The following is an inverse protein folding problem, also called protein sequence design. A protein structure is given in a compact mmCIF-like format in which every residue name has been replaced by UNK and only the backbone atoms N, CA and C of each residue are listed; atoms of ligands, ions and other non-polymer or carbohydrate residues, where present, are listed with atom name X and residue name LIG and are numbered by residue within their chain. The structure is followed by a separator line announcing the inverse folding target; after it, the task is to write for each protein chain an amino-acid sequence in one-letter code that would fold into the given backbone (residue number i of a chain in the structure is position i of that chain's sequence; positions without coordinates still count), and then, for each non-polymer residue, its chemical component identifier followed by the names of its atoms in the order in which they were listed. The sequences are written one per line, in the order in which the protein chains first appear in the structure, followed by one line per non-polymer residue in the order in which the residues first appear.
data_IF_531204255434
#
_entry.id   IF_531204255434
#
_cell.length_a   1.000
_cell.length_b   1.000
_cell.length_c   1.000
_cell.angle_alpha   90.00
_cell.angle_beta   90.00
_cell.angle_gamma   90.00
#
_symmetry.space_group_name_H-M   'P 1'
#
loop_
_entity.id
_entity.type
_entity.pdbx_description
1 polymer ?
#
# COMPACT_ATOMS: atom_id res chain seq x y z
N UNK A 1 -33.47 -41.14 38.89
CA UNK A 1 -33.02 -39.33 39.34
C UNK A 1 -31.35 -39.35 38.18
N UNK A 2 -31.40 -38.87 36.93
CA UNK A 2 -30.82 -39.13 35.87
C UNK A 2 -30.79 -37.29 36.13
N UNK A 3 -29.50 -36.72 36.18
CA UNK A 3 -29.12 -35.48 36.14
C UNK A 3 -28.45 -35.41 34.59
N UNK A 4 -29.14 -34.04 33.91
CA UNK A 4 -28.73 -34.04 32.79
C UNK A 4 -27.46 -33.00 32.76
N UNK A 5 -25.96 -33.48 32.53
CA UNK A 5 -25.77 -31.91 32.47
C UNK A 5 -25.30 -31.69 30.98
N UNK A 6 -26.15 -30.49 30.59
CA UNK A 6 -25.85 -29.66 29.53
C UNK A 6 -24.57 -29.08 29.53
N UNK A 7 -23.77 -29.02 28.92
CA UNK A 7 -22.20 -28.52 28.59
C UNK A 7 -23.03 -27.31 28.04
N UNK A 8 -22.89 -26.09 28.09
CA UNK A 8 -22.95 -25.20 27.02
C UNK A 8 -21.14 -25.35 26.65
N UNK A 9 -21.24 -25.12 25.15
CA UNK A 9 -19.90 -24.98 24.68
C UNK A 9 -20.09 -23.36 24.36
N UNK A 10 -19.31 -22.64 24.96
CA UNK A 10 -19.29 -21.07 24.64
C UNK A 10 -17.76 -20.82 23.48
N UNK A 11 -18.42 -20.74 22.27
CA UNK A 11 -17.77 -20.50 21.22
C UNK A 11 -16.95 -19.14 21.38
N UNK A 12 -16.07 -18.95 21.59
CA UNK A 12 -15.08 -17.76 21.71
C UNK A 12 -14.83 -17.49 20.54
N UNK A 13 -15.08 -16.36 19.54
CA UNK A 13 -14.75 -16.23 18.10
C UNK A 13 -13.51 -15.73 18.68
N UNK A 14 -12.26 -16.05 18.03
CA UNK A 14 -11.17 -15.60 18.01
C UNK A 14 -11.17 -14.65 16.57
N UNK A 15 -11.90 -13.53 17.00
CA UNK A 15 -11.19 -12.35 16.13
C UNK A 15 -9.78 -11.93 16.15
N UNK A 16 -9.23 -12.61 14.80
CA UNK A 16 -8.09 -12.59 14.98
C UNK A 16 -7.96 -10.65 14.11
N UNK A 17 -7.79 -9.77 15.36
CA UNK A 17 -7.21 -8.56 14.77
C UNK A 17 -6.00 -8.50 13.85
N UNK A 18 -6.19 -8.37 12.91
CA UNK A 18 -5.20 -7.73 12.07
C UNK A 18 -4.48 -6.35 13.15
N UNK A 19 -3.51 -6.44 13.24
CA UNK A 19 -2.66 -5.94 13.58
C UNK A 19 -1.91 -4.52 13.38
N UNK A 20 -3.21 -3.68 13.38
CA UNK A 20 -2.32 -2.48 12.30
C UNK A 20 -2.28 -1.51 13.23
N UNK A 21 -1.04 -1.59 12.87
CA UNK A 21 -0.01 -0.54 13.89
C UNK A 21 -0.62 0.94 14.33
N UNK A 22 -0.96 1.53 15.56
CA UNK A 22 -1.43 2.71 15.89
C UNK A 22 -0.58 3.95 15.15
N UNK A 23 -1.31 4.96 14.45
CA UNK A 23 -1.17 5.72 13.88
C UNK A 23 0.23 6.88 14.43
N UNK A 24 1.74 7.17 14.09
CA UNK A 24 2.19 7.85 15.08
C UNK A 24 1.73 9.45 14.86
N UNK A 25 1.77 10.25 15.68
CA UNK A 25 1.54 11.34 15.81
C UNK A 25 1.85 12.53 14.48
N UNK A 26 3.02 12.26 14.33
CA UNK A 26 3.77 12.73 13.24
C UNK A 26 3.51 12.53 11.93
N UNK A 27 3.17 11.26 11.72
CA UNK A 27 2.40 10.87 10.37
C UNK A 27 1.05 11.09 10.69
N UNK A 28 0.29 11.07 11.49
CA UNK A 28 -1.28 11.77 11.72
C UNK A 28 -0.80 13.43 11.45
N UNK A 29 -0.09 13.49 11.91
CA UNK A 29 -0.08 15.76 11.63
C UNK A 29 0.18 15.66 10.00
N UNK A 30 1.23 15.04 10.04
CA UNK A 30 1.43 15.62 8.39
C UNK A 30 0.28 15.09 7.32
N UNK A 31 -0.51 13.75 7.73
CA UNK A 31 -1.44 13.42 7.20
C UNK A 31 -3.02 14.19 6.72
N UNK A 32 -2.83 14.86 8.09
CA UNK A 32 -4.30 15.84 8.20
C UNK A 32 -3.67 17.18 7.83
N UNK A 33 -2.55 17.91 7.89
CA UNK A 33 -1.89 18.70 6.78
C UNK A 33 -2.03 18.70 5.42
N UNK A 34 -1.47 17.97 4.80
CA UNK A 34 -2.09 17.59 3.41
C UNK A 34 -3.31 17.10 2.97
N UNK A 35 -3.78 16.74 4.07
CA UNK A 35 -5.98 16.55 3.39
C UNK A 35 -6.35 18.06 3.98
N UNK A 36 -5.78 18.65 4.82
CA UNK A 36 -6.41 19.73 4.53
C UNK A 36 -6.45 20.43 4.18
N UNK A 37 -4.95 20.72 3.26
CA UNK A 37 -4.58 21.66 2.27
C UNK A 37 -5.18 21.68 1.46
N UNK A 38 -5.78 20.47 0.84
CA UNK A 38 -7.23 20.33 -0.01
C UNK A 38 -6.63 19.99 -1.50
N UNK A 39 -5.68 20.08 -1.84
CA UNK A 39 -5.10 19.67 -3.19
C UNK A 39 -3.37 20.13 -3.31
N UNK A 40 -2.99 19.35 -4.01
CA UNK A 40 -1.38 19.35 -4.23
C UNK A 40 -1.19 21.29 -4.90
N UNK A 41 0.13 21.34 -4.44
CA UNK A 41 0.51 22.73 -5.08
C UNK A 41 1.74 22.58 -5.89
N UNK A 42 2.78 21.45 -5.80
CA UNK A 42 3.88 20.97 -6.14
C UNK A 42 3.37 19.71 -7.17
N UNK A 43 2.69 20.00 -8.33
CA UNK A 43 2.48 18.82 -9.28
C UNK A 43 3.84 18.15 -10.23
N UNK A 44 4.08 17.07 -9.51
CA UNK A 44 5.19 16.61 -10.19
C UNK A 44 4.61 15.77 -11.54
N UNK A 45 3.46 15.24 -10.92
CA UNK A 45 2.88 14.49 -12.32
C UNK A 45 1.13 14.64 -12.04
N UNK A 46 0.52 14.52 -13.24
CA UNK A 46 -0.82 14.79 -13.00
C UNK A 46 -1.61 13.71 -14.00
N UNK A 47 -2.86 13.23 -13.81
CA UNK A 47 -3.75 12.44 -13.95
C UNK A 47 -3.33 11.06 -13.73
N UNK A 48 -2.97 10.70 -12.56
CA UNK A 48 -3.13 9.55 -11.63
C UNK A 48 -4.66 8.57 -11.94
N UNK A 49 -4.58 7.69 -12.39
CA UNK A 49 -5.93 6.72 -12.10
C UNK A 49 -5.58 5.52 -11.90
N UNK A 50 -6.08 4.54 -11.35
CA UNK A 50 -6.30 3.03 -11.69
C UNK A 50 -7.05 2.72 -12.69
N UNK A 51 -6.68 1.19 -13.07
CA UNK A 51 -7.80 0.65 -13.93
C UNK A 51 -8.78 0.51 -13.65
N UNK A 52 -9.22 0.37 -12.60
CA UNK A 52 -10.68 0.26 -11.59
C UNK A 52 -11.74 1.33 -11.85
N UNK A 53 -11.40 2.29 -12.88
CA UNK A 53 -12.29 3.41 -13.47
C UNK A 53 -12.56 4.65 -12.19
N UNK A 54 -11.22 5.37 -11.60
CA UNK A 54 -11.58 6.22 -10.76
C UNK A 54 -11.49 7.73 -11.98
N UNK A 55 -11.62 8.69 -11.07
CA UNK A 55 -11.72 9.92 -11.72
C UNK A 55 -10.71 10.57 -12.11
N UNK A 56 -9.47 10.00 -12.44
CA UNK A 56 -8.00 10.24 -12.84
C UNK A 56 -7.68 11.97 -12.57
N UNK A 57 -8.21 12.24 -11.76
CA UNK A 57 -8.23 13.43 -11.11
C UNK A 57 -6.88 13.78 -9.85
N UNK A 58 -6.21 12.81 -9.69
CA UNK A 58 -5.35 12.43 -8.59
C UNK A 58 -3.51 12.93 -9.36
N UNK A 59 -2.78 13.68 -8.30
CA UNK A 59 -1.37 14.05 -9.33
C UNK A 59 -0.49 13.42 -7.83
N UNK A 60 0.59 13.30 -8.29
CA UNK A 60 2.05 12.84 -7.86
C UNK A 60 2.58 14.39 -7.46
N UNK A 61 2.67 14.51 -5.87
CA UNK A 61 2.94 15.60 -5.27
C UNK A 61 3.93 15.45 -4.80
N UNK A 62 5.10 17.12 -4.83
CA UNK A 62 5.97 17.02 -4.22
C UNK A 62 6.15 18.28 -3.26
N UNK A 63 5.32 18.26 -3.01
CA UNK A 63 4.89 19.56 -1.36
C UNK A 63 6.13 19.67 -0.70
N UNK A 64 6.81 18.49 -0.24
CA UNK A 64 7.54 18.35 0.72
C UNK A 64 8.82 17.43 0.76
N UNK A 65 9.04 17.77 -0.92
CA UNK A 65 10.48 16.62 -1.25
C UNK A 65 11.47 17.71 0.05
N UNK A 66 11.32 19.14 -0.11
CA UNK A 66 12.58 19.66 0.23
C UNK A 66 13.00 19.16 1.50
N UNK A 67 11.73 19.61 2.28
CA UNK A 67 11.56 19.55 4.42
C UNK A 67 11.58 18.18 4.51
N UNK A 68 10.71 17.28 4.15
CA UNK A 68 10.00 16.23 4.59
C UNK A 68 10.95 15.15 3.97
N UNK A 69 11.04 15.37 2.87
CA UNK A 69 11.74 13.97 1.81
C UNK A 69 10.57 12.99 1.34
N UNK A 70 9.47 13.48 1.18
CA UNK A 70 7.92 12.96 1.22
C UNK A 70 7.29 13.02 -0.32
N UNK A 71 6.50 12.10 -0.82
CA UNK A 71 5.83 12.34 -2.67
C UNK A 71 4.87 11.42 -1.62
N UNK A 72 3.35 11.76 -2.20
CA UNK A 72 2.54 11.37 -1.72
C UNK A 72 1.63 11.76 -3.58
N UNK A 73 0.31 10.82 -3.43
CA UNK A 73 -0.91 11.01 -4.53
C UNK A 73 -2.12 11.41 -3.79
N UNK A 74 -2.63 12.69 -3.89
CA UNK A 74 -3.85 13.62 -3.77
C UNK A 74 -4.61 14.12 -4.23
N UNK A 75 -5.57 13.93 -4.91
CA UNK A 75 -6.62 15.28 -5.89
C UNK A 75 -7.53 15.99 -5.09
N UNK A 76 -8.69 16.24 -5.46
CA UNK A 76 -9.15 17.61 -5.13
C UNK A 76 -9.81 17.28 -3.36
N UNK A 77 -10.21 18.19 -2.58
CA UNK A 77 -10.94 18.31 -1.51
C UNK A 77 -10.29 16.97 -0.52
N UNK A 78 -8.79 17.23 -0.99
CA UNK A 78 -7.99 16.45 0.15
C UNK A 78 -8.10 15.19 0.24
N UNK A 79 -8.63 14.27 -0.60
CA UNK A 79 -8.69 13.18 -1.43
C UNK A 79 -7.45 12.46 -1.40
N UNK A 80 -7.14 11.26 -0.78
CA UNK A 80 -5.95 10.74 -1.04
C UNK A 80 -5.86 9.34 -2.67
N UNK A 81 -5.28 9.19 -2.96
CA UNK A 81 -5.71 7.67 -3.72
C UNK A 81 -5.61 6.32 -2.94
N UNK A 82 -6.42 5.59 -3.65
CA UNK A 82 -6.34 3.77 -3.10
C UNK A 82 -5.52 3.67 -3.73
N UNK A 83 -4.31 3.00 -2.59
CA UNK A 83 -3.07 2.14 -2.87
C UNK A 83 -3.73 0.61 -2.70
N UNK A 84 -4.00 -0.68 -3.52
CA UNK A 84 -3.82 -1.77 -2.83
C UNK A 84 -2.34 -1.69 -2.51
N UNK A 85 -3.20 -3.10 -1.06
CA UNK A 85 -1.42 -3.89 -1.57
C UNK A 85 -1.51 -4.52 -2.82
N UNK A 86 -0.32 -5.12 -3.16
CA UNK A 86 -0.20 -5.60 -4.47
C UNK A 86 0.21 -6.82 -3.89
N UNK A 87 -0.01 -7.90 -4.61
CA UNK A 87 0.05 -9.41 -4.26
C UNK A 87 1.01 -10.16 -5.63
N UNK A 88 1.48 -9.44 -6.17
CA UNK A 88 2.74 -10.29 -7.28
C UNK A 88 3.94 -10.70 -6.44
N UNK A 89 4.84 -11.24 -6.97
CA UNK A 89 6.01 -12.07 -6.42
C UNK A 89 5.84 -12.70 -5.74
N UNK A 90 6.09 -13.85 -4.85
CA UNK A 90 6.14 -14.84 -4.27
C UNK A 90 4.76 -15.30 -3.73
N UNK A 91 4.13 -15.92 -4.89
CA UNK A 91 3.23 -17.11 -4.14
C UNK A 91 3.12 -18.07 -3.13
N UNK A 92 2.48 -18.79 -2.23
CA UNK A 92 2.32 -19.55 -1.53
C UNK A 92 3.53 -19.84 -0.46
N UNK A 93 4.08 -19.27 -0.08
CA UNK A 93 5.53 -18.95 0.27
C UNK A 93 5.02 -19.24 1.90
N UNK A 94 5.91 -19.60 2.67
CA UNK A 94 5.71 -19.76 4.22
C UNK A 94 4.97 -18.63 4.77
N UNK A 95 5.12 -17.74 4.75
CA UNK A 95 4.38 -16.61 5.28
C UNK A 95 2.48 -16.53 4.57
N UNK A 96 2.44 -17.34 3.53
CA UNK A 96 0.80 -17.27 2.80
C UNK A 96 -0.14 -17.64 4.19
N UNK A 97 -1.36 -16.82 3.97
CA UNK A 97 -2.27 -17.12 5.33
C UNK A 97 -3.46 -16.72 4.38
N UNK A 98 -3.52 -16.65 2.87
CA UNK A 98 -4.08 -16.77 2.22
C UNK A 98 -5.57 -15.19 2.16
N UNK A 99 -4.70 -13.82 2.20
CA UNK A 99 -5.10 -12.54 2.08
C UNK A 99 -4.74 -12.21 0.56
N UNK A 100 -4.04 -12.96 -0.04
CA UNK A 100 -4.03 -12.65 -1.91
C UNK A 100 -4.62 -13.57 -2.24
N UNK A 101 -5.11 -14.69 -2.10
CA UNK A 101 -6.03 -15.62 -2.60
C UNK A 101 -7.38 -15.06 -3.38
N UNK A 102 -7.99 -13.59 -3.58
CA UNK A 102 -9.05 -13.31 -4.32
C UNK A 102 -8.54 -12.42 -5.08
N UNK A 103 -7.21 -11.95 -5.51
CA UNK A 103 -6.71 -11.61 -6.34
C UNK A 103 -6.61 -11.93 -7.88
N UNK A 104 -7.47 -11.88 -8.81
CA UNK A 104 -7.28 -12.31 -10.30
C UNK A 104 -6.09 -11.99 -11.05
N UNK A 105 -5.30 -11.09 -11.16
CA UNK A 105 -4.40 -10.47 -11.87
C UNK A 105 -2.79 -10.33 -11.15
N UNK A 106 -2.66 -11.33 -9.89
CA UNK A 106 -1.21 -11.52 -9.71
C UNK A 106 -0.19 -12.05 -10.71
N UNK A 107 1.16 -11.79 -10.51
CA UNK A 107 1.96 -11.81 -11.44
C UNK A 107 3.05 -12.97 -10.37
N UNK A 108 3.54 -13.66 -10.73
CA UNK A 108 4.78 -14.83 -9.96
C UNK A 108 6.16 -13.91 -9.78
N UNK A 109 6.10 -12.62 -10.45
CA UNK A 109 7.40 -12.14 -10.11
C UNK A 109 6.81 -10.82 -9.83
N UNK A 110 8.05 -9.68 -9.22
CA UNK A 110 8.13 -8.03 -9.18
C UNK A 110 9.29 -7.73 -9.96
N UNK A 111 9.11 -6.37 -9.81
CA UNK A 111 9.50 -5.56 -11.15
C UNK A 111 11.29 -5.42 -10.05
N UNK A 112 10.94 -6.00 -9.09
CA UNK A 112 12.06 -5.56 -7.99
C UNK A 112 12.89 -6.97 -7.38
N UNK A 113 12.59 -8.09 -7.87
CA UNK A 113 13.08 -9.16 -7.61
C UNK A 113 14.55 -9.95 -7.78
N UNK A 114 15.09 -8.79 -8.71
CA UNK A 114 16.51 -8.98 -8.96
C UNK A 114 17.29 -7.91 -7.87
N UNK A 115 16.87 -6.74 -7.75
CA UNK A 115 17.03 -6.01 -6.39
C UNK A 115 16.89 -6.73 -5.16
N UNK A 116 16.26 -7.41 -4.71
CA UNK A 116 15.74 -8.12 -3.54
C UNK A 116 17.19 -9.49 -3.45
N UNK A 117 16.95 -10.08 -4.74
CA UNK A 117 18.66 -11.14 -4.61
C UNK A 117 19.45 -11.04 -4.19
N UNK A 118 19.71 -9.23 -4.39
CA UNK A 118 21.12 -8.78 -4.26
C UNK A 118 21.35 -8.54 -2.78
N UNK A 119 20.55 -8.27 -2.01
CA UNK A 119 20.64 -8.33 -0.83
C UNK A 119 21.53 -9.85 0.17
N UNK A 120 21.43 -10.93 -0.90
CA UNK A 120 22.10 -11.82 -0.09
C UNK A 120 21.20 -12.68 0.91
N UNK A 121 20.09 -12.03 1.27
CA UNK A 121 18.97 -12.89 2.57
C UNK A 121 18.64 -14.15 2.02
N UNK A 122 18.94 -14.68 0.33
CA UNK A 122 18.61 -15.99 -0.04
C UNK A 122 16.36 -15.81 -0.38
N UNK A 123 16.34 -14.52 -0.04
CA UNK A 123 15.02 -14.36 -0.89
C UNK A 123 14.81 -13.83 -1.87
N UNK A 124 14.12 -14.47 -2.50
CA UNK A 124 14.16 -14.86 -4.06
C UNK A 124 13.05 -13.26 -5.20
N UNK A 125 12.32 -12.98 -4.21
CA UNK A 125 11.70 -11.64 -4.56
C UNK A 125 10.24 -11.03 -3.20
N UNK A 126 9.72 -10.24 -3.49
CA UNK A 126 8.99 -10.00 -2.47
C UNK A 126 8.08 -10.69 -2.14
N UNK A 127 7.31 -11.01 -1.17
CA UNK A 127 6.24 -11.72 -0.56
C UNK A 127 5.24 -10.79 0.10
N UNK A 128 3.71 -10.67 0.05
CA UNK A 128 3.10 -9.99 0.09
C UNK A 128 2.69 -9.99 1.64
N UNK A 129 2.63 -11.29 1.65
CA UNK A 129 1.77 -12.23 3.38
C UNK A 129 3.09 -11.75 4.26
N UNK A 130 4.10 -11.97 3.91
CA UNK A 130 5.69 -11.67 5.12
C UNK A 130 5.70 -9.98 5.29
N UNK A 131 5.53 -9.38 3.88
CA UNK A 131 6.01 -8.00 3.91
C UNK A 131 5.06 -7.37 3.06
N UNK A 132 3.66 -6.52 3.09
CA UNK A 132 2.79 -6.06 2.19
C UNK A 132 3.37 -4.70 1.48
N UNK A 133 3.26 -4.12 0.11
CA UNK A 133 3.77 -3.23 -0.16
C UNK A 133 2.85 -2.92 -1.15
N UNK A 134 3.00 -1.46 -1.64
CA UNK A 134 2.15 -1.02 -2.58
C UNK A 134 2.85 -0.68 -3.91
N UNK A 135 2.48 -0.34 -4.93
CA UNK A 135 3.35 -0.03 -6.45
C UNK A 135 2.96 1.24 -6.47
N UNK A 136 4.35 1.86 -6.56
CA UNK A 136 4.01 4.07 -6.40
C UNK A 136 4.82 4.25 -7.55
N UNK A 137 4.42 4.46 -8.66
CA UNK A 137 4.75 4.86 -9.41
C UNK A 137 4.16 3.85 -10.62
N UNK A 138 4.53 4.36 -12.14
CA UNK A 138 4.27 3.45 -13.34
C UNK A 138 4.89 3.86 -14.48
N UNK A 139 5.62 2.86 -15.28
CA UNK A 139 5.97 2.86 -16.40
C UNK A 139 5.15 2.48 -17.42
N UNK A 140 5.31 3.00 -18.77
CA UNK A 140 4.67 1.74 -19.99
C UNK A 140 4.37 2.84 -21.13
N UNK A 141 3.60 2.40 -22.14
CA UNK A 141 2.89 3.32 -23.17
C UNK A 141 1.70 3.27 -23.62
N UNK A 142 0.49 2.54 -22.19
CA UNK A 142 -0.90 2.20 -22.32
C UNK A 142 -1.64 3.81 -22.40
N UNK A 143 -2.19 3.78 -23.67
CA UNK A 143 -2.75 5.49 -23.96
C UNK A 143 -3.20 5.88 -23.10
N UNK A 144 -3.58 7.21 -22.31
CA UNK A 144 -4.06 7.82 -21.55
C UNK A 144 -3.63 7.45 -19.84
N UNK A 145 -2.40 6.36 -20.06
CA UNK A 145 -2.15 6.31 -18.54
C UNK A 145 -0.71 7.42 -17.93
N UNK A 146 -1.23 8.52 -17.20
CA UNK A 146 -0.07 9.03 -16.48
C UNK A 146 1.49 7.76 -16.78
N UNK A 147 2.87 8.33 -16.94
CA UNK A 147 3.68 7.89 -16.52
C UNK A 147 4.69 8.49 -15.73
N UNK A 148 5.21 8.03 -14.41
CA UNK A 148 5.37 8.64 -13.05
C UNK A 148 7.20 7.61 -13.22
N UNK A 149 8.61 8.15 -12.34
CA UNK A 149 9.52 7.63 -12.12
C UNK A 149 9.55 8.21 -10.82
N UNK A 150 9.00 7.60 -9.84
CA UNK A 150 9.83 8.24 -8.50
C UNK A 150 10.93 8.75 -8.33
N UNK A 151 12.05 7.58 -8.86
CA UNK A 151 13.51 7.43 -8.95
C UNK A 151 14.21 9.05 -8.77
N UNK A 152 13.55 9.54 -10.04
CA UNK A 152 13.97 11.06 -10.78
C UNK A 152 13.74 11.88 -9.63
N UNK A 153 13.24 11.67 -8.81
CA UNK A 153 12.45 12.87 -7.23
C UNK A 153 13.58 12.05 -5.86
N UNK A 154 14.11 11.20 -6.20
CA UNK A 154 14.94 10.45 -5.13
C UNK A 154 14.31 9.38 -4.26
N UNK A 155 13.37 8.92 -4.56
CA UNK A 155 12.18 7.86 -3.72
C UNK A 155 13.34 6.53 -4.30
N UNK A 156 13.91 5.68 -3.50
CA UNK A 156 14.82 4.77 -3.78
C UNK A 156 13.77 3.45 -3.65
N UNK A 157 14.07 2.31 -4.78
CA UNK A 157 13.15 0.94 -4.95
C UNK A 157 13.33 0.54 -3.21
N UNK A 158 11.92 -0.50 -3.12
CA UNK A 158 12.08 -0.81 -1.49
C UNK A 158 11.75 0.16 -0.63
N UNK A 159 11.58 1.78 -0.56
CA UNK A 159 11.36 2.55 0.02
C UNK A 159 9.82 2.18 1.19
N UNK A 160 10.15 2.52 1.99
CA UNK A 160 8.96 2.95 2.98
C UNK A 160 7.47 3.57 2.96
N UNK A 161 5.87 2.87 2.61
CA UNK A 161 5.21 3.52 2.01
C UNK A 161 4.21 3.75 3.19
N UNK A 162 3.64 4.69 3.97
CA UNK A 162 2.69 5.17 4.92
C UNK A 162 1.36 4.65 4.38
N UNK A 163 0.81 3.83 4.43
CA UNK A 163 -1.21 3.45 4.08
C UNK A 163 -1.90 3.88 5.40
N UNK A 164 -2.82 4.88 5.56
CA UNK A 164 -3.45 5.32 5.97
C UNK A 164 -4.65 4.61 5.55
N UNK A 165 -5.50 3.37 6.92
CA UNK A 165 -6.69 3.13 6.85
C UNK A 165 -7.83 3.85 8.03
N UNK A 166 -8.50 4.13 8.19
CA UNK A 166 -9.07 4.03 9.36
C UNK A 166 -8.60 4.46 10.89
N UNK A 167 -7.31 5.37 10.79
CA UNK A 167 -6.56 6.11 11.79
C UNK A 167 -5.67 4.85 12.46
N UNK A 168 -5.18 4.30 11.18
CA UNK A 168 -4.29 2.83 11.42
C UNK A 168 -2.85 3.16 10.13
N UNK A 169 -1.84 2.62 10.69
CA UNK A 169 -1.12 1.73 9.62
C UNK A 169 -1.44 0.66 9.37
#
# INVERSE_FOLDING_TARGET
MAIRNSFLLSTTAWASLAAARDLPSNVKNFYDSVRSQGQCRNVLAGGFHSVQGDSGNFDYCGDHIQDQNVIYIQGKNGQFANMDIDCDGIQHGPADDGRCGSSGDTQSVTSFADTVRNYGTGQRDLDANAHPYVVFGNSGSRPGYATFEPQQYGVEPLSVMAVVCNNKL
#
